data_IF_039318567941
#
_entry.id   IF_039318567941
#
_cell.length_a   1.000
_cell.length_b   1.000
_cell.length_c   1.000
_cell.angle_alpha   90.00
_cell.angle_beta   90.00
_cell.angle_gamma   90.00
#
_symmetry.space_group_name_H-M   'P 1'
#
loop_
_entity.id
_entity.type
_entity.pdbx_description
1 polymer ?
#
# COMPACT_ATOMS: atom_id res chain seq x y z
N UNK A 1 38.26 39.99 35.72
CA UNK A 1 38.68 40.11 34.21
C UNK A 1 37.30 39.01 34.35
N UNK A 2 36.29 39.25 33.02
CA UNK A 2 35.21 38.62 32.90
C UNK A 2 36.04 37.67 31.63
N UNK A 3 35.20 36.34 31.40
CA UNK A 3 35.77 35.47 30.60
C UNK A 3 35.35 35.97 29.30
N UNK A 4 36.16 36.12 27.68
CA UNK A 4 35.55 36.16 26.54
C UNK A 4 34.25 35.30 26.75
N UNK A 5 34.26 34.13 27.14
CA UNK A 5 32.74 33.09 27.48
C UNK A 5 31.21 34.02 27.92
N UNK A 6 31.76 35.21 29.29
CA UNK A 6 31.17 35.35 29.71
C UNK A 6 30.17 37.15 29.14
N UNK A 7 30.69 37.60 28.43
CA UNK A 7 30.98 38.70 27.53
C UNK A 7 30.13 37.96 26.42
N UNK A 8 30.28 36.54 25.79
CA UNK A 8 29.60 36.01 24.50
C UNK A 8 28.17 36.08 25.01
N UNK A 9 28.19 35.60 26.41
CA UNK A 9 26.61 35.25 26.84
C UNK A 9 25.66 36.34 27.08
N UNK A 10 26.05 37.57 26.92
CA UNK A 10 25.90 39.15 27.03
C UNK A 10 25.62 39.79 25.57
N UNK A 11 25.74 38.94 24.58
CA UNK A 11 25.54 39.22 23.22
C UNK A 11 24.40 39.39 22.95
N UNK A 12 23.58 40.00 22.47
CA UNK A 12 22.12 39.83 21.26
C UNK A 12 22.34 38.69 20.34
N UNK A 13 20.85 38.36 20.04
CA UNK A 13 21.44 37.04 18.44
C UNK A 13 22.01 37.40 16.87
N UNK A 14 21.97 38.17 17.05
CA UNK A 14 22.35 38.89 15.50
C UNK A 14 24.29 39.12 15.60
N UNK A 15 24.52 39.68 16.86
CA UNK A 15 25.74 40.14 17.21
C UNK A 15 27.09 38.75 17.80
N UNK A 16 25.85 37.89 18.59
CA UNK A 16 26.38 36.51 18.13
C UNK A 16 27.07 35.92 17.13
N UNK A 17 26.01 35.62 16.18
CA UNK A 17 26.57 35.55 14.95
C UNK A 17 27.73 36.13 14.30
N UNK A 18 28.05 37.77 14.41
CA UNK A 18 29.07 38.11 14.02
C UNK A 18 29.97 38.42 14.74
N UNK A 19 30.18 37.74 15.71
CA UNK A 19 31.41 37.48 17.05
C UNK A 19 31.85 36.21 16.56
N UNK A 20 30.97 35.45 16.07
CA UNK A 20 31.40 33.58 15.93
C UNK A 20 31.91 34.01 14.87
N UNK A 21 31.12 34.40 13.74
CA UNK A 21 32.22 34.79 12.32
C UNK A 21 33.58 35.06 11.88
N UNK A 22 33.02 36.35 12.94
CA UNK A 22 34.76 37.04 12.97
C UNK A 22 35.67 36.28 13.83
N UNK A 23 35.29 35.39 15.14
CA UNK A 23 36.03 34.25 15.71
C UNK A 23 36.44 33.49 14.69
N UNK A 24 35.57 32.42 13.93
CA UNK A 24 36.10 31.32 13.12
C UNK A 24 36.39 31.73 11.96
N UNK A 25 36.84 32.59 11.40
CA UNK A 25 37.65 33.28 10.40
C UNK A 25 39.18 33.81 10.72
N UNK A 26 39.13 33.51 12.18
CA UNK A 26 41.07 34.34 12.44
C UNK A 26 40.82 32.84 12.85
N UNK A 27 40.66 31.80 13.50
CA UNK A 27 40.93 30.55 13.62
C UNK A 27 42.15 29.65 13.06
N UNK A 28 43.11 29.13 13.81
CA UNK A 28 44.67 29.06 12.72
C UNK A 28 44.01 27.16 12.98
N UNK A 29 44.38 26.48 11.53
CA UNK A 29 44.55 25.18 11.19
C UNK A 29 44.33 24.18 12.11
N UNK A 30 45.12 24.82 13.20
CA UNK A 30 45.08 23.30 14.54
C UNK A 30 43.86 23.81 15.71
N UNK A 31 43.14 24.70 15.51
CA UNK A 31 42.28 25.74 16.09
C UNK A 31 40.79 24.67 15.72
N UNK A 32 40.99 24.69 14.37
CA UNK A 32 40.11 24.33 13.53
C UNK A 32 39.72 23.17 13.73
N UNK A 33 40.68 22.01 13.69
CA UNK A 33 40.56 20.53 14.46
C UNK A 33 40.21 20.20 15.72
N UNK A 34 40.61 21.19 15.96
CA UNK A 34 39.84 21.27 17.70
C UNK A 34 38.58 21.70 18.02
N UNK A 35 37.78 22.50 17.11
CA UNK A 35 36.57 23.07 17.00
C UNK A 35 35.72 21.65 16.44
N UNK A 36 36.25 21.18 15.34
CA UNK A 36 36.28 20.01 14.90
C UNK A 36 35.78 18.94 15.92
N UNK A 37 36.44 18.67 16.47
CA UNK A 37 36.62 17.62 17.16
C UNK A 37 35.00 17.92 18.47
N UNK A 38 35.14 19.17 19.08
CA UNK A 38 34.44 20.10 20.24
C UNK A 38 32.79 19.85 19.30
N UNK A 39 32.52 20.10 18.28
CA UNK A 39 31.45 20.02 17.59
C UNK A 39 30.86 19.01 17.43
N UNK A 40 32.07 17.94 16.78
CA UNK A 40 31.54 16.17 17.11
C UNK A 40 31.18 15.69 17.95
N UNK A 41 31.52 15.92 19.75
CA UNK A 41 31.15 15.68 20.69
C UNK A 41 29.49 16.00 20.74
N UNK A 42 29.13 17.09 20.29
CA UNK A 42 27.82 17.71 20.16
C UNK A 42 26.81 17.15 19.47
N UNK A 43 25.61 16.83 19.36
CA UNK A 43 24.66 15.90 18.71
C UNK A 43 23.58 17.01 18.16
N UNK A 44 23.61 17.31 16.71
CA UNK A 44 22.80 17.94 16.16
C UNK A 44 21.32 17.46 16.00
N UNK A 45 21.15 16.47 15.93
CA UNK A 45 19.73 15.69 15.52
C UNK A 45 18.33 16.37 16.53
N UNK A 46 17.58 16.61 15.72
CA UNK A 46 16.44 17.49 15.99
C UNK A 46 15.38 16.53 15.62
N UNK A 47 14.69 15.47 16.63
CA UNK A 47 13.29 15.40 16.01
C UNK A 47 12.55 16.02 15.91
N UNK A 48 12.13 16.75 14.95
CA UNK A 48 10.82 17.40 14.37
C UNK A 48 9.62 16.91 14.80
N UNK A 49 9.39 15.51 14.27
CA UNK A 49 8.30 15.08 14.49
C UNK A 49 7.82 14.79 16.06
N UNK A 50 8.54 14.38 16.79
CA UNK A 50 8.31 14.46 18.17
C UNK A 50 8.06 15.38 19.08
N UNK A 51 8.39 16.91 18.34
CA UNK A 51 8.25 17.99 18.95
C UNK A 51 7.30 19.14 18.21
N UNK A 52 6.70 18.24 17.45
CA UNK A 52 5.25 19.39 16.24
C UNK A 52 4.25 18.85 16.70
N UNK A 53 2.86 19.96 17.58
CA UNK A 53 1.69 19.29 17.84
C UNK A 53 0.88 18.40 16.52
N UNK A 54 -0.05 17.69 16.78
CA UNK A 54 -0.32 16.87 16.13
C UNK A 54 -1.22 17.24 14.75
N UNK A 55 -1.59 18.39 14.39
CA UNK A 55 -2.54 19.09 13.33
C UNK A 55 -0.67 19.19 12.37
N UNK A 56 0.59 19.72 12.63
CA UNK A 56 1.36 20.06 12.24
C UNK A 56 2.35 18.74 11.81
N UNK A 57 2.00 17.65 12.48
CA UNK A 57 2.27 16.16 11.93
C UNK A 57 1.53 15.66 11.05
N UNK A 58 -0.23 15.89 11.45
CA UNK A 58 -0.65 15.48 10.09
C UNK A 58 -0.61 15.58 8.37
N UNK A 59 0.42 17.10 8.74
CA UNK A 59 -0.17 18.07 7.61
C UNK A 59 1.52 17.85 7.17
N UNK A 60 2.45 17.11 7.72
CA UNK A 60 3.85 16.22 6.99
C UNK A 60 3.87 15.47 6.22
N UNK A 61 2.64 14.61 6.64
CA UNK A 61 2.59 13.46 6.59
C UNK A 61 1.38 12.99 5.68
N UNK A 62 0.46 14.06 4.80
CA UNK A 62 -0.38 14.06 4.32
C UNK A 62 0.18 14.26 2.77
N UNK A 63 1.40 14.24 2.70
CA UNK A 63 2.41 14.62 2.05
C UNK A 63 2.94 13.34 1.80
N UNK A 64 3.37 12.22 2.47
CA UNK A 64 3.91 11.26 2.43
C UNK A 64 3.18 10.17 1.67
N UNK A 65 3.66 8.74 1.35
CA UNK A 65 2.93 7.40 0.85
C UNK A 65 1.68 7.11 2.20
N UNK A 66 0.44 6.46 1.98
CA UNK A 66 -0.16 6.52 2.70
C UNK A 66 0.51 5.59 3.90
N UNK A 67 1.09 4.48 3.96
CA UNK A 67 1.26 3.15 4.35
C UNK A 67 2.71 3.87 5.45
N UNK A 68 3.62 5.33 5.03
CA UNK A 68 4.44 5.51 6.04
C UNK A 68 3.78 5.67 7.12
N UNK A 69 3.26 6.46 7.74
CA UNK A 69 2.86 6.49 9.40
C UNK A 69 2.40 5.04 9.82
N UNK A 70 2.66 4.00 9.17
CA UNK A 70 2.33 2.44 9.71
C UNK A 70 4.10 1.98 10.39
N UNK A 71 4.32 2.47 9.12
CA UNK A 71 6.01 2.10 9.30
C UNK A 71 6.48 2.97 9.88
N UNK A 72 6.58 4.24 10.12
CA UNK A 72 7.43 5.43 11.24
C UNK A 72 6.81 5.32 12.53
N UNK A 73 5.69 5.17 12.69
CA UNK A 73 5.08 4.71 14.05
C UNK A 73 6.06 3.61 14.70
N UNK A 74 7.07 2.78 14.12
CA UNK A 74 8.29 2.04 14.68
C UNK A 74 9.56 2.95 15.34
N UNK A 75 9.57 3.94 14.95
CA UNK A 75 10.53 4.75 14.89
C UNK A 75 11.14 4.86 16.76
N UNK A 76 9.95 6.03 17.65
CA UNK A 76 9.97 6.03 18.78
C UNK A 76 8.63 5.38 19.31
N UNK A 77 8.28 5.61 20.70
CA UNK A 77 7.18 5.47 21.22
C UNK A 77 6.43 6.87 21.13
N UNK A 78 7.12 8.01 21.15
CA UNK A 78 6.24 9.28 20.78
C UNK A 78 5.75 9.25 19.34
N UNK A 79 7.18 8.82 18.17
CA UNK A 79 5.88 8.81 16.95
C UNK A 79 5.10 7.82 17.06
N UNK A 80 4.71 6.28 17.58
CA UNK A 80 4.12 6.15 17.52
C UNK A 80 2.29 6.09 18.19
N UNK A 81 2.64 7.25 19.38
CA UNK A 81 1.61 7.85 20.08
C UNK A 81 0.87 9.05 19.00
N UNK A 82 1.81 10.14 18.33
CA UNK A 82 1.19 10.49 17.42
C UNK A 82 0.99 10.26 15.92
N UNK A 83 1.15 9.36 15.41
CA UNK A 83 0.72 8.77 13.97
C UNK A 83 -0.22 7.71 14.15
N UNK A 84 -0.21 7.04 15.57
CA UNK A 84 -1.63 5.98 16.06
C UNK A 84 -2.84 7.39 16.08
N UNK A 85 -2.77 8.61 16.39
CA UNK A 85 -3.73 9.86 16.55
C UNK A 85 -4.88 9.53 15.58
N UNK A 86 -6.10 9.69 16.09
CA UNK A 86 -7.11 9.58 14.83
C UNK A 86 -7.02 10.78 13.65
N UNK A 87 -6.58 11.86 14.38
CA UNK A 87 -6.20 12.87 13.51
C UNK A 87 -5.96 13.05 12.41
N UNK A 88 -4.03 12.40 12.60
CA UNK A 88 -3.13 11.86 11.58
C UNK A 88 -3.64 11.07 10.56
N UNK A 89 -4.12 9.66 11.10
CA UNK A 89 -4.45 8.75 10.01
C UNK A 89 -5.78 9.22 9.14
N UNK A 90 -6.88 10.17 10.09
CA UNK A 90 -7.99 10.39 9.04
C UNK A 90 -7.54 11.43 8.14
N UNK A 91 -6.37 12.57 8.04
CA UNK A 91 -5.75 13.17 6.79
C UNK A 91 -5.44 12.68 6.09
N UNK A 92 -4.11 11.48 6.70
CA UNK A 92 -3.54 10.74 5.36
C UNK A 92 -4.44 9.64 4.63
N UNK A 93 -5.32 9.42 5.06
CA UNK A 93 -6.32 8.13 4.51
C UNK A 93 -7.64 9.40 3.74
N UNK A 94 -7.83 10.43 4.14
CA UNK A 94 -8.96 11.27 3.25
C UNK A 94 -8.94 11.30 2.12
N UNK A 95 -7.41 11.06 1.66
CA UNK A 95 -7.19 11.44 0.14
C UNK A 95 -7.49 10.46 -0.51
N UNK A 96 -7.61 9.35 -0.49
CA UNK A 96 -7.95 7.91 -0.42
C UNK A 96 -9.51 7.21 -0.32
N UNK A 97 -9.85 7.37 0.16
CA UNK A 97 -11.20 7.20 0.99
C UNK A 97 -12.42 8.30 1.67
N UNK A 98 -13.31 8.26 1.15
CA UNK A 98 -14.26 9.02 1.79
C UNK A 98 -15.22 7.74 2.56
N UNK A 99 -15.93 8.60 3.90
CA UNK A 99 -16.67 7.66 4.47
C UNK A 99 -18.04 6.89 3.99
N UNK A 100 -18.16 7.18 2.94
CA UNK A 100 -19.34 6.72 1.96
C UNK A 100 -18.38 5.04 0.77
N UNK A 101 -17.71 5.06 1.40
CA UNK A 101 -16.76 3.86 0.09
C UNK A 101 -16.89 2.54 1.32
N UNK A 102 -17.31 1.76 0.18
CA UNK A 102 -17.80 0.26 0.64
C UNK A 102 -16.18 -0.46 1.21
N UNK A 103 -16.91 -1.02 2.54
CA UNK A 103 -15.80 -1.94 3.22
C UNK A 103 -14.41 -2.91 2.56
N UNK A 104 -13.44 -2.61 2.93
CA UNK A 104 -12.58 -3.47 2.15
C UNK A 104 -12.94 -5.01 2.07
N UNK A 105 -12.29 -5.50 1.63
CA UNK A 105 -12.30 -7.47 1.73
C UNK A 105 -11.40 -7.78 2.98
N UNK A 106 -12.22 -8.53 3.46
CA UNK A 106 -11.50 -9.00 4.90
C UNK A 106 -10.44 -7.48 5.92
N UNK A 107 -11.91 -6.44 5.82
CA UNK A 107 -12.07 -5.65 6.57
C UNK A 107 -12.73 -5.63 7.95
N UNK A 108 -11.98 -5.90 9.14
CA UNK A 108 -12.59 -6.28 10.86
C UNK A 108 -13.39 -4.86 11.30
N UNK A 109 -14.02 -5.49 12.12
CA UNK A 109 -14.56 -3.78 12.80
C UNK A 109 -13.87 -3.14 14.29
N UNK A 110 -12.09 -3.69 14.24
CA UNK A 110 -11.30 -2.61 14.45
C UNK A 110 -10.85 -1.59 13.70
N UNK A 111 -11.14 -0.50 13.88
CA UNK A 111 -10.62 0.94 13.33
C UNK A 111 -9.13 0.71 13.09
N UNK A 112 -8.24 0.01 13.86
CA UNK A 112 -6.83 0.52 13.61
C UNK A 112 -6.66 -1.04 12.53
N UNK A 113 -6.83 -1.45 12.31
CA UNK A 113 -6.51 -2.78 11.51
C UNK A 113 -7.33 -2.69 9.76
N UNK A 114 -8.46 -1.54 10.47
CA UNK A 114 -9.47 -0.71 9.21
C UNK A 114 -8.59 -0.26 8.62
N UNK A 115 -7.36 0.82 8.84
CA UNK A 115 -7.38 1.79 8.96
C UNK A 115 -5.30 1.36 7.71
N UNK A 116 -5.43 0.31 8.43
CA UNK A 116 -3.78 -0.39 7.98
C UNK A 116 -4.50 -1.06 6.96
N UNK A 117 -5.78 -2.01 6.96
CA UNK A 117 -5.68 -2.62 5.49
C UNK A 117 -6.05 -1.21 4.47
N UNK A 118 -7.05 -0.45 5.00
CA UNK A 118 -6.49 0.71 3.50
C UNK A 118 -5.45 1.86 3.32
N UNK A 119 -4.57 1.06 4.64
CA UNK A 119 -3.00 1.99 3.48
C UNK A 119 -2.55 0.80 2.97
N UNK A 120 -2.44 -0.29 3.32
CA UNK A 120 -2.20 -1.72 2.39
C UNK A 120 -2.65 -1.95 1.26
N UNK A 121 -3.64 -1.40 0.84
CA UNK A 121 -4.50 -1.51 -0.41
C UNK A 121 -4.24 -0.30 -1.12
N UNK A 122 -3.59 0.93 -0.56
CA UNK A 122 -3.17 1.98 -1.24
C UNK A 122 -1.65 1.88 -1.43
N UNK A 123 -0.80 1.06 -1.12
CA UNK A 123 0.22 0.78 -1.58
C UNK A 123 0.29 -0.42 -2.64
N UNK A 124 -0.60 -1.47 -1.88
CA UNK A 124 -0.66 -2.31 -3.38
C UNK A 124 -0.71 -1.52 -4.99
N UNK A 125 -1.93 -0.38 -4.44
CA UNK A 125 -2.72 -0.11 -5.82
C UNK A 125 -0.99 0.95 -6.22
N UNK A 126 -0.58 1.79 -5.86
CA UNK A 126 0.50 2.52 -6.16
C UNK A 126 1.62 1.31 -6.61
N UNK A 127 2.17 0.31 -6.33
CA UNK A 127 3.11 -0.79 -6.57
C UNK A 127 2.85 -1.12 -7.44
N UNK A 128 1.49 -0.96 -8.32
CA UNK A 128 0.65 -2.00 -9.42
C UNK A 128 0.75 -3.77 -8.78
N UNK A 129 0.80 -3.65 -7.60
CA UNK A 129 0.71 -5.21 -7.16
C UNK A 129 -1.05 -5.51 -6.69
N UNK A 130 -1.50 -6.32 -6.65
CA UNK A 130 -2.37 -7.32 -6.33
C UNK A 130 -2.75 -7.42 -4.87
N UNK A 131 -3.95 -6.36 -3.99
CA UNK A 131 -4.04 -6.30 -2.85
C UNK A 131 -4.54 -7.39 -2.30
N UNK A 132 -5.31 -8.09 -2.96
CA UNK A 132 -6.25 -9.61 -3.24
C UNK A 132 -5.56 -10.65 -3.99
N UNK A 133 -5.50 -12.37 -3.48
CA UNK A 133 -5.82 -12.99 -4.41
C UNK A 133 -6.49 -13.85 -3.51
N UNK A 134 -7.71 -14.17 -5.48
CA UNK A 134 -8.67 -15.47 -4.54
C UNK A 134 -8.36 -16.76 -5.77
N UNK A 135 -7.64 -17.51 -4.96
CA UNK A 135 -7.73 -18.81 -5.75
C UNK A 135 -8.97 -19.37 -5.73
N UNK A 136 -9.50 -19.64 -7.22
CA UNK A 136 -10.88 -20.88 -7.49
C UNK A 136 -10.24 -22.23 -7.45
N UNK A 137 -10.41 -23.11 -6.44
CA UNK A 137 -10.45 -24.39 -6.92
C UNK A 137 -11.48 -24.87 -8.11
N UNK A 138 -11.02 -24.75 -9.24
CA UNK A 138 -11.81 -24.98 -10.00
C UNK A 138 -12.10 -26.55 -10.34
N UNK A 139 -13.51 -26.87 -10.35
CA UNK A 139 -14.05 -28.25 -10.00
C UNK A 139 -13.58 -29.42 -10.52
N UNK A 140 -12.46 -29.04 -12.18
CA UNK A 140 -11.91 -29.81 -12.35
C UNK A 140 -10.37 -30.03 -12.18
N UNK A 141 -10.24 -29.79 -11.04
CA UNK A 141 -8.56 -29.89 -10.00
C UNK A 141 -8.00 -31.21 -10.26
N UNK A 142 -8.72 -32.34 -10.91
CA UNK A 142 -7.63 -33.39 -10.41
C UNK A 142 -7.14 -33.78 -11.39
N UNK A 143 -7.39 -33.16 -12.96
CA UNK A 143 -6.92 -33.65 -14.19
C UNK A 143 -5.69 -32.50 -13.95
N UNK A 144 -4.52 -32.70 -14.39
CA UNK A 144 -3.45 -31.78 -14.95
C UNK A 144 -3.99 -30.84 -16.32
N UNK A 145 -3.87 -29.90 -16.52
CA UNK A 145 -4.66 -28.59 -17.63
C UNK A 145 -3.00 -29.17 -18.67
N UNK A 146 -3.57 -30.61 -19.21
CA UNK A 146 -3.13 -31.00 -20.71
C UNK A 146 -4.06 -30.37 -21.77
N UNK A 147 -3.08 -29.17 -22.11
CA UNK A 147 -3.12 -28.17 -22.84
C UNK A 147 -4.07 -28.01 -24.40
N UNK A 148 -5.49 -28.89 -23.92
CA UNK A 148 -6.03 -28.77 -24.65
C UNK A 148 -8.24 -28.18 -24.68
N UNK A 149 -7.67 -28.42 -22.62
CA UNK A 149 -9.46 -27.97 -22.60
C UNK A 149 -9.74 -27.08 -23.05
N UNK A 150 -10.87 -26.65 -24.04
CA UNK A 150 -11.18 -25.11 -24.60
C UNK A 150 -11.86 -24.14 -23.13
N UNK A 151 -11.20 -23.47 -22.54
CA UNK A 151 -12.00 -22.68 -21.83
C UNK A 151 -12.32 -20.90 -21.94
N UNK A 152 -12.70 -20.30 -21.62
CA UNK A 152 -12.60 -18.57 -21.82
C UNK A 152 -13.27 -18.15 -20.56
N UNK A 153 -12.95 -16.67 -20.58
CA UNK A 153 -13.44 -16.05 -19.74
C UNK A 153 -13.38 -14.59 -20.32
N UNK A 154 -14.96 -14.33 -19.66
CA UNK A 154 -15.11 -12.81 -20.17
C UNK A 154 -15.93 -12.23 -18.91
N UNK A 155 -15.47 -11.16 -17.80
CA UNK A 155 -15.58 -10.18 -17.02
C UNK A 155 -15.88 -11.01 -15.87
N UNK A 156 -16.45 -11.89 -15.34
CA UNK A 156 -16.98 -12.43 -14.29
C UNK A 156 -17.29 -14.08 -14.57
N UNK A 157 -17.50 -14.00 -15.71
CA UNK A 157 -18.08 -15.49 -15.86
C UNK A 157 -17.24 -16.11 -16.68
N UNK A 158 -16.55 -17.72 -16.47
CA UNK A 158 -16.00 -18.83 -16.71
C UNK A 158 -16.57 -19.79 -17.04
N UNK A 159 -16.09 -20.03 -18.49
CA UNK A 159 -16.61 -21.60 -19.26
C UNK A 159 -15.93 -22.28 -19.71
N UNK A 160 -16.32 -23.25 -19.71
CA UNK A 160 -15.56 -24.69 -20.16
C UNK A 160 -16.15 -25.73 -20.98
N UNK A 161 -15.53 -26.51 -21.54
CA UNK A 161 -16.08 -28.26 -22.01
C UNK A 161 -15.98 -28.95 -20.79
N UNK A 162 -16.93 -29.39 -20.49
CA UNK A 162 -16.98 -31.16 -19.50
C UNK A 162 -16.23 -32.20 -19.97
N UNK A 163 -15.08 -32.11 -20.64
CA UNK A 163 -14.48 -33.59 -21.76
C UNK A 163 -14.53 -34.73 -21.00
N UNK A 164 -14.37 -34.86 -20.05
CA UNK A 164 -14.45 -35.91 -19.06
C UNK A 164 -15.71 -36.95 -18.90
N UNK A 165 -17.15 -36.29 -18.11
CA UNK A 165 -18.51 -37.07 -18.07
C UNK A 165 -19.29 -36.80 -19.04
N UNK A 166 -19.63 -35.61 -19.90
CA UNK A 166 -20.32 -34.77 -20.82
C UNK A 166 -19.68 -33.91 -21.77
N UNK A 167 -19.55 -34.99 -23.06
CA UNK A 167 -18.53 -33.84 -24.02
C UNK A 167 -19.69 -32.94 -25.07
N UNK A 168 -20.76 -33.41 -24.74
CA UNK A 168 -21.87 -32.30 -25.11
C UNK A 168 -22.15 -31.22 -23.79
N UNK A 169 -22.12 -30.96 -22.98
CA UNK A 169 -21.73 -29.79 -22.07
C UNK A 169 -20.99 -28.84 -21.91
N UNK A 170 -21.58 -27.75 -21.45
CA UNK A 170 -20.44 -26.62 -21.25
C UNK A 170 -20.77 -25.97 -19.51
N UNK A 171 -19.67 -26.52 -18.54
CA UNK A 171 -19.83 -25.80 -17.55
C UNK A 171 -19.73 -23.79 -17.34
N UNK A 172 -20.64 -23.33 -16.84
CA UNK A 172 -20.70 -22.22 -16.39
C UNK A 172 -20.24 -21.35 -15.08
N UNK A 173 -19.13 -20.68 -14.62
CA UNK A 173 -19.39 -20.52 -13.53
C UNK A 173 -19.31 -18.99 -13.23
N UNK A 174 -20.26 -18.00 -12.74
CA UNK A 174 -19.98 -16.96 -12.18
C UNK A 174 -19.12 -16.70 -10.88
N UNK A 175 -18.08 -16.16 -10.86
CA UNK A 175 -17.33 -15.44 -10.01
C UNK A 175 -18.12 -14.88 -8.61
N UNK A 176 -19.18 -14.33 -9.38
CA UNK A 176 -19.48 -13.03 -8.64
C UNK A 176 -20.41 -14.13 -7.53
N UNK A 177 -21.43 -14.95 -7.90
CA UNK A 177 -22.24 -15.69 -7.41
C UNK A 177 -21.82 -16.95 -6.59
N UNK A 178 -20.60 -17.06 -7.27
CA UNK A 178 -20.33 -18.48 -7.00
C UNK A 178 -20.94 -19.92 -7.60
N UNK A 179 -21.86 -19.81 -8.07
CA UNK A 179 -22.90 -20.07 -8.86
C UNK A 179 -22.28 -21.24 -10.06
N UNK A 180 -22.20 -22.44 -10.48
CA UNK A 180 -22.12 -23.36 -11.56
C UNK A 180 -23.13 -23.79 -12.30
N UNK A 181 -23.15 -23.42 -13.34
CA UNK A 181 -24.43 -23.37 -14.06
C UNK A 181 -23.98 -24.90 -15.67
N UNK A 182 -24.79 -26.01 -15.70
CA UNK A 182 -24.13 -26.59 -16.69
C UNK A 182 -25.72 -26.56 -18.13
N UNK A 183 -24.80 -26.33 -18.83
CA UNK A 183 -25.50 -25.72 -20.54
C UNK A 183 -25.58 -27.16 -21.13
N UNK A 184 -26.06 -27.55 -21.66
CA UNK A 184 -26.34 -28.78 -22.58
C UNK A 184 -26.81 -28.07 -23.94
N UNK A 185 -26.24 -28.34 -25.90
CA UNK A 185 -26.86 -27.78 -26.68
C UNK A 185 -28.29 -29.13 -27.01
N UNK A 186 -28.74 -28.78 -27.83
CA UNK A 186 -30.38 -29.79 -28.10
C UNK A 186 -29.74 -30.60 -29.03
N UNK A 187 -28.76 -30.25 -29.47
CA UNK A 187 -28.22 -31.49 -30.45
C UNK A 187 -27.20 -32.40 -29.89
N UNK A 188 -26.77 -33.85 -30.32
CA UNK A 188 -26.51 -34.98 -29.40
C UNK A 188 -24.90 -34.87 -30.14
N UNK A 189 -24.28 -33.94 -30.56
CA UNK A 189 -23.19 -33.34 -31.11
C UNK A 189 -22.58 -33.11 -30.19
N UNK A 190 -20.78 -33.09 -29.80
CA UNK A 190 -19.75 -33.10 -29.30
C UNK A 190 -19.43 -31.61 -29.87
N UNK A 191 -19.33 -31.31 -28.31
CA UNK A 191 -19.09 -29.57 -28.61
C UNK A 191 -17.53 -29.64 -28.81
N UNK A 192 -16.92 -28.40 -29.82
CA UNK A 192 -15.67 -28.97 -30.12
C UNK A 192 -14.90 -27.45 -29.57
N UNK A 193 -15.59 -26.52 -29.29
CA UNK A 193 -15.66 -25.11 -29.34
C UNK A 193 -16.17 -24.08 -28.75
N UNK A 194 -15.40 -23.21 -27.84
CA UNK A 194 -16.62 -22.41 -27.26
C UNK A 194 -15.94 -21.02 -27.12
N UNK A 195 -17.07 -19.87 -27.41
CA UNK A 195 -16.69 -18.70 -27.29
C UNK A 195 -17.82 -18.32 -26.26
N UNK A 196 -16.93 -17.16 -25.04
CA UNK A 196 -18.15 -16.19 -24.23
C UNK A 196 -17.40 -14.79 -24.73
N UNK A 197 -18.50 -14.01 -24.73
CA UNK A 197 -18.85 -12.93 -24.46
C UNK A 197 -19.89 -12.40 -23.07
N UNK A 198 -19.98 -11.07 -22.93
CA UNK A 198 -20.74 -10.64 -21.89
C UNK A 198 -22.13 -11.08 -21.90
N UNK A 199 -22.68 -11.30 -23.26
CA UNK A 199 -24.28 -11.82 -23.29
C UNK A 199 -24.40 -12.83 -23.69
N UNK A 200 -23.50 -13.73 -24.84
CA UNK A 200 -23.76 -14.56 -25.75
C UNK A 200 -22.20 -15.48 -25.32
N UNK A 201 -22.58 -16.81 -25.28
CA UNK A 201 -22.15 -18.18 -24.90
C UNK A 201 -22.42 -18.98 -26.08
N UNK A 202 -21.25 -18.86 -27.34
CA UNK A 202 -21.26 -19.75 -28.53
C UNK A 202 -20.93 -20.94 -28.75
N UNK A 203 -21.01 -21.62 -29.20
CA UNK A 203 -19.98 -23.06 -29.69
C UNK A 203 -20.39 -23.66 -31.01
N UNK A 204 -19.04 -24.51 -31.01
CA UNK A 204 -19.49 -25.60 -32.74
C UNK A 204 -19.58 -26.72 -31.91
N UNK A 205 -20.50 -27.41 -32.77
CA UNK A 205 -20.46 -28.93 -32.39
C UNK A 205 -19.96 -29.27 -33.76
N UNK A 206 -19.25 -30.48 -33.66
CA UNK A 206 -19.02 -31.26 -34.53
C UNK A 206 -19.85 -33.13 -34.99
N UNK A 207 -20.52 -33.34 -35.80
CA UNK A 207 -20.93 -34.31 -36.14
C UNK A 207 -19.74 -35.38 -36.86
N UNK A 208 -19.59 -36.34 -36.30
CA UNK A 208 -18.63 -37.55 -36.88
C UNK A 208 -19.88 -38.67 -37.43
#
# INVERSE_FOLDING_TARGET
>A
MASLAQTFDQLCAPARRVALTGIVERLTAAEWRQLALAVHTHDFRFDLIARLPVELVAAVFVHLPVHAMFLYARVSRRWRVLLSSEHVRHCCLAQWYSDRDPMLHCQSANIHDRDALKAKHVKCFEEARPYSLRRYNAPWSERRFDDHMPFEFCRETIAWLEDAHDPRSIMIYSLRTAATTKVAGDARERITRLKLTDRLLAFLTASG
#
